data_IF_176235856839
#
_entry.id   IF_176235856839
#
_cell.length_a   1.000
_cell.length_b   1.000
_cell.length_c   1.000
_cell.angle_alpha   90.00
_cell.angle_beta   90.00
_cell.angle_gamma   90.00
#
_symmetry.space_group_name_H-M   'P 1'
#
loop_
_entity.id
_entity.type
_entity.pdbx_description
1 polymer ?
#
# COMPACT_ATOMS: atom_id res chain seq x y z
N UNK A 1 1.54 -17.79 -22.10
CA UNK A 1 1.21 -18.56 -20.55
C UNK A 1 1.14 -17.17 -19.81
N UNK A 2 0.06 -16.39 -19.73
CA UNK A 2 0.23 -14.99 -18.84
C UNK A 2 0.28 -15.51 -17.59
N UNK A 3 1.16 -14.79 -16.87
CA UNK A 3 1.27 -15.33 -15.57
C UNK A 3 0.11 -14.32 -14.73
N UNK A 4 -0.98 -14.88 -14.27
CA UNK A 4 -1.91 -14.19 -13.41
C UNK A 4 -1.45 -13.45 -12.42
N UNK A 5 -0.95 -12.30 -12.47
CA UNK A 5 0.20 -11.11 -11.56
C UNK A 5 -1.91 -11.23 -10.60
N UNK A 6 -1.47 -11.82 -9.43
CA UNK A 6 -2.58 -11.55 -8.48
C UNK A 6 -2.46 -9.76 -7.93
N UNK A 7 -3.16 -9.08 -8.83
CA UNK A 7 -3.29 -7.59 -8.01
C UNK A 7 -4.36 -7.39 -7.24
N UNK A 8 -3.70 -6.82 -5.99
CA UNK A 8 -4.22 -6.32 -4.86
C UNK A 8 -4.59 -5.00 -5.17
N UNK A 9 -5.87 -4.24 -3.99
CA UNK A 9 -6.92 -3.35 -4.42
C UNK A 9 -6.17 -2.65 -2.93
N UNK A 10 -5.47 -1.16 -3.14
CA UNK A 10 -5.45 -0.31 -2.35
C UNK A 10 -5.42 0.93 -2.18
N UNK A 11 -5.62 1.35 -1.21
CA UNK A 11 -5.91 3.40 -1.60
C UNK A 11 -4.54 4.18 -1.67
N UNK A 12 -5.01 4.84 -2.79
CA UNK A 12 -3.78 5.67 -2.80
C UNK A 12 -4.20 7.38 -2.52
N UNK A 13 -3.01 7.66 -1.89
CA UNK A 13 -3.92 9.65 -1.58
C UNK A 13 -3.35 10.29 -3.07
N UNK A 14 -4.11 10.91 -3.73
CA UNK A 14 -3.70 11.25 -5.07
C UNK A 14 -2.70 12.81 -4.79
N UNK A 15 -3.03 13.51 -3.66
CA UNK A 15 -2.01 14.07 -3.02
C UNK A 15 -0.23 14.11 -2.62
N UNK A 16 -0.50 13.69 -1.66
CA UNK A 16 1.13 13.17 -1.13
C UNK A 16 1.38 11.53 -1.52
N UNK A 17 0.63 10.73 -2.41
CA UNK A 17 1.18 9.39 -2.85
C UNK A 17 1.44 8.34 -1.44
N UNK A 18 0.94 8.76 -0.31
CA UNK A 18 0.59 7.74 0.26
C UNK A 18 -0.03 6.49 -0.18
N UNK A 19 0.28 5.51 0.09
CA UNK A 19 -0.95 4.04 -0.07
C UNK A 19 -1.33 3.45 1.36
N UNK A 20 -2.46 2.59 1.43
CA UNK A 20 -3.07 2.98 2.96
C UNK A 20 -4.24 1.35 2.31
N UNK A 21 -4.90 0.98 3.23
CA UNK A 21 -5.91 0.02 3.48
C UNK A 21 -6.87 0.44 2.83
N UNK A 22 -7.75 -0.40 2.36
CA UNK A 22 -9.05 -0.10 1.23
C UNK A 22 -10.08 0.57 2.46
N UNK A 23 -9.88 0.09 3.92
CA UNK A 23 -11.26 0.69 4.89
C UNK A 23 -10.84 1.48 5.61
N UNK A 24 -9.69 2.42 5.06
CA UNK A 24 -9.24 3.63 5.53
C UNK A 24 -9.88 4.53 4.98
N UNK A 25 -10.56 5.18 5.57
CA UNK A 25 -11.43 6.89 5.00
C UNK A 25 -10.92 8.26 4.73
N UNK A 26 -9.69 8.46 5.77
CA UNK A 26 -8.81 9.29 5.54
C UNK A 26 -6.96 8.99 5.15
N UNK A 27 -6.36 9.60 4.46
CA UNK A 27 -5.20 9.86 4.48
C UNK A 27 -4.51 9.70 5.83
N UNK A 28 -3.17 9.07 5.82
CA UNK A 28 -2.73 8.59 7.34
C UNK A 28 -1.58 9.47 7.30
N UNK A 29 -1.45 10.06 6.67
CA UNK A 29 -0.54 10.97 6.53
C UNK A 29 -1.13 12.20 7.39
N UNK A 30 -1.36 12.70 8.94
CA UNK A 30 -1.86 14.21 9.38
C UNK A 30 -0.97 15.13 8.53
N UNK A 31 -1.14 15.59 7.46
CA UNK A 31 -0.79 16.44 7.25
C UNK A 31 -1.89 17.66 7.42
N UNK A 32 -0.85 18.91 8.20
CA UNK A 32 -1.58 19.93 9.18
C UNK A 32 -2.26 20.73 8.45
N UNK A 33 -2.47 20.86 7.14
CA UNK A 33 -3.30 21.54 6.35
C UNK A 33 -4.47 21.15 5.70
N UNK A 34 -5.44 20.95 6.01
CA UNK A 34 -6.44 20.71 5.76
C UNK A 34 -7.10 19.59 5.11
N UNK A 35 -7.24 18.34 5.32
CA UNK A 35 -7.43 16.84 4.69
C UNK A 35 -8.47 16.78 3.30
N UNK A 36 -9.24 18.32 3.05
CA UNK A 36 -10.05 18.30 1.90
C UNK A 36 -9.05 18.00 0.48
N UNK A 37 -7.77 18.46 0.29
CA UNK A 37 -7.06 17.98 -0.73
C UNK A 37 -6.58 16.23 -0.87
N UNK A 38 -6.49 15.71 0.36
CA UNK A 38 -5.95 14.21 0.60
C UNK A 38 -6.78 13.27 0.15
N UNK A 39 -7.24 13.23 -1.07
CA UNK A 39 -8.40 12.28 -1.67
C UNK A 39 -8.20 11.09 -2.05
N UNK A 40 -8.58 9.81 -1.18
CA UNK A 40 -8.18 8.57 -1.46
C UNK A 40 -8.63 8.30 -2.80
N UNK A 41 -7.95 7.47 -3.91
CA UNK A 41 -8.98 6.67 -5.07
C UNK A 41 -8.12 5.20 -4.81
N UNK A 42 -9.05 4.12 -5.39
CA UNK A 42 -8.63 2.77 -5.58
C UNK A 42 -7.82 2.69 -6.80
N UNK A 43 -6.85 2.15 -6.32
CA UNK A 43 -5.71 1.72 -7.19
C UNK A 43 -5.68 0.40 -7.21
N UNK A 44 -4.94 -0.37 -8.24
CA UNK A 44 -4.41 -1.80 -7.81
C UNK A 44 -2.62 -2.13 -8.43
N UNK A 45 -2.24 -2.63 -6.90
CA UNK A 45 -0.67 -2.65 -7.39
C UNK A 45 -0.22 -4.32 -7.60
N UNK A 46 0.34 -4.98 -8.42
CA UNK A 46 0.91 -5.94 -7.67
C UNK A 46 1.56 -6.09 -6.87
N UNK A 47 2.25 -7.65 -6.46
CA UNK A 47 2.82 -8.00 -5.78
C UNK A 47 4.42 -7.18 -5.01
N UNK A 48 5.10 -7.17 -6.56
CA UNK A 48 6.52 -6.55 -6.58
C UNK A 48 6.61 -5.37 -6.43
N UNK A 49 5.43 -4.62 -6.82
CA UNK A 49 5.22 -2.77 -6.86
C UNK A 49 4.47 -2.76 -5.73
N UNK A 50 4.00 -3.31 -4.54
CA UNK A 50 3.87 -3.03 -2.74
C UNK A 50 4.99 -3.32 -2.77
N UNK A 51 5.72 -4.50 -2.57
CA UNK A 51 7.10 -4.54 -2.10
C UNK A 51 7.98 -3.47 -1.86
N UNK A 52 8.19 -2.92 -3.69
CA UNK A 52 8.50 -1.94 -3.80
C UNK A 52 8.40 -0.40 -3.25
N UNK A 53 6.66 -0.02 -3.21
CA UNK A 53 6.80 1.17 -2.37
C UNK A 53 6.01 0.97 -1.12
N UNK A 54 6.94 -0.60 0.11
CA UNK A 54 6.90 -0.59 1.44
C UNK A 54 8.09 -0.09 1.53
N UNK A 55 8.98 -0.59 0.40
CA UNK A 55 10.18 -0.08 0.69
C UNK A 55 11.28 1.15 0.74
N UNK A 56 9.86 1.84 -0.06
CA UNK A 56 10.14 3.22 -0.55
C UNK A 56 9.35 4.17 0.63
N UNK A 57 8.55 3.60 1.86
CA UNK A 57 7.74 3.92 2.92
C UNK A 57 6.83 4.72 2.38
N UNK A 58 6.21 4.41 1.24
CA UNK A 58 5.29 5.22 0.44
C UNK A 58 3.54 4.36 1.80
N UNK A 59 3.88 2.85 1.30
CA UNK A 59 2.66 2.52 2.02
C UNK A 59 2.44 2.33 3.80
N UNK A 60 1.50 2.50 4.36
CA UNK A 60 1.05 2.69 5.64
C UNK A 60 -0.23 1.82 5.62
N UNK A 61 -0.36 0.95 6.07
CA UNK A 61 -1.04 -0.12 6.45
C UNK A 61 -0.89 -0.42 8.14
N UNK A 62 -2.19 -0.74 8.81
CA UNK A 62 -2.56 -1.06 10.23
C UNK A 62 -2.35 -2.37 10.32
N UNK A 63 -1.97 -3.17 9.25
CA UNK A 63 -2.05 -4.49 9.21
C UNK A 63 -0.59 -4.88 9.10
N UNK A 64 0.60 -4.31 9.39
CA UNK A 64 2.26 -4.35 9.08
C UNK A 64 2.74 -5.54 9.20
N UNK A 65 2.55 -6.85 10.41
CA UNK A 65 3.02 -7.68 10.51
C UNK A 65 2.56 -8.85 9.63
N UNK A 66 1.00 -8.67 8.94
CA UNK A 66 0.84 -9.87 8.22
C UNK A 66 0.97 -9.60 6.47
N UNK A 67 0.99 -7.72 6.27
CA UNK A 67 1.56 -7.47 5.16
C UNK A 67 3.25 -7.78 4.61
N UNK A 68 3.92 -7.34 5.98
CA UNK A 68 5.11 -8.15 5.71
C UNK A 68 5.60 -9.96 5.54
N UNK A 69 4.94 -10.66 6.10
CA UNK A 69 4.83 -12.10 6.14
C UNK A 69 4.11 -12.13 4.75
N UNK A 70 3.39 -11.30 4.08
CA UNK A 70 3.09 -11.74 2.64
C UNK A 70 3.97 -11.21 1.35
N UNK A 71 4.34 -10.27 1.76
CA UNK A 71 5.12 -9.61 0.88
C UNK A 71 7.02 -10.06 0.74
N UNK A 72 7.03 -10.11 2.02
CA UNK A 72 8.95 -10.21 2.24
C UNK A 72 8.89 -11.41 2.01
N UNK A 73 8.30 -12.74 2.27
CA UNK A 73 7.90 -13.99 2.37
C UNK A 73 9.59 -14.27 2.01
N UNK A 74 10.18 -14.34 3.42
CA UNK A 74 11.66 -14.79 3.35
C UNK A 74 11.62 -16.36 2.76
N UNK A 75 12.17 -16.89 1.93
CA UNK A 75 12.50 -17.97 1.92
C UNK A 75 13.07 -18.37 3.26
N UNK A 76 13.20 -19.12 4.54
CA UNK A 76 13.96 -19.77 5.07
C UNK A 76 14.74 -20.58 4.61
N UNK A 77 16.33 -20.14 4.46
CA UNK A 77 16.90 -21.25 3.50
C UNK A 77 16.58 -22.79 4.68
N UNK A 78 15.96 -23.48 4.42
CA UNK A 78 16.00 -24.87 5.08
C UNK A 78 17.91 -25.23 4.89
#
# INVERSE_FOLDING_TARGET
>A
MGKNVKKESWKECEYCGTITDLDEKYCPIKCVDENTKHKLRIVEFDKKELKRLYTEGKVQTKHLGDFEKRILKRKRPT
#
